data_IF_733049053183
#
_entry.id   IF_733049053183
#
_cell.length_a   1.000
_cell.length_b   1.000
_cell.length_c   1.000
_cell.angle_alpha   90.00
_cell.angle_beta   90.00
_cell.angle_gamma   90.00
#
_symmetry.space_group_name_H-M   'P 1'
#
loop_
_entity.id
_entity.type
_entity.pdbx_description
1 polymer ?
#
# COMPACT_ATOMS: atom_id res chain seq x y z
N UNK A 1 -27.33 -14.80 5.90
CA UNK A 1 -26.52 -15.14 7.15
C UNK A 1 -25.43 -14.23 7.27
N UNK A 2 -25.14 -13.47 8.05
CA UNK A 2 -24.11 -12.52 8.58
C UNK A 2 -22.92 -12.90 9.02
N UNK A 3 -21.66 -12.27 8.67
CA UNK A 3 -20.76 -12.94 8.56
C UNK A 3 -19.91 -12.17 9.71
N UNK A 4 -19.22 -12.31 10.11
CA UNK A 4 -18.21 -11.68 11.31
C UNK A 4 -16.98 -12.76 11.47
N UNK A 5 -15.73 -12.00 11.80
CA UNK A 5 -14.62 -11.68 12.00
C UNK A 5 -14.58 -11.67 14.05
N UNK A 6 -14.18 -12.91 14.02
CA UNK A 6 -13.66 -13.07 15.76
C UNK A 6 -12.34 -11.74 16.29
N UNK A 7 -12.71 -11.29 16.97
CA UNK A 7 -11.98 -10.04 17.24
C UNK A 7 -11.33 -10.61 18.69
N UNK A 8 -12.63 -11.24 19.55
CA UNK A 8 -11.70 -11.70 21.11
C UNK A 8 -11.80 -13.39 20.91
N UNK A 9 -11.26 -14.10 21.16
CA UNK A 9 -11.72 -15.53 21.41
C UNK A 9 -12.62 -15.82 22.74
N UNK A 10 -13.05 -17.10 22.38
CA UNK A 10 -13.68 -17.75 23.29
C UNK A 10 -13.55 -19.57 23.05
N UNK A 11 -14.71 -20.04 23.86
CA UNK A 11 -14.44 -21.50 23.72
C UNK A 11 -14.45 -22.43 22.10
N UNK A 12 -13.24 -22.69 21.87
CA UNK A 12 -13.02 -23.20 20.08
C UNK A 12 -13.22 -22.14 19.59
N UNK A 13 -13.00 -21.34 19.45
CA UNK A 13 -12.80 -20.14 18.30
C UNK A 13 -11.46 -19.09 18.74
N UNK A 14 -10.73 -19.14 17.49
CA UNK A 14 -9.83 -18.07 17.64
C UNK A 14 -9.85 -16.45 17.00
N UNK A 15 -8.92 -15.65 17.45
CA UNK A 15 -9.45 -14.61 16.58
C UNK A 15 -8.98 -14.73 15.09
N UNK A 16 -9.75 -13.58 14.23
CA UNK A 16 -9.63 -13.57 12.93
C UNK A 16 -9.96 -15.07 12.56
N UNK A 17 -10.98 -15.80 12.86
CA UNK A 17 -11.78 -16.10 12.69
C UNK A 17 -12.83 -16.31 11.86
N UNK A 18 -14.28 -16.53 11.05
CA UNK A 18 -14.64 -15.81 10.02
C UNK A 18 -16.34 -17.26 11.11
N UNK A 19 -16.73 -16.29 11.95
CA UNK A 19 -18.45 -16.95 11.85
C UNK A 19 -19.51 -16.73 11.32
N UNK A 20 -20.38 -17.46 10.98
CA UNK A 20 -21.69 -17.06 10.15
C UNK A 20 -22.35 -17.20 11.15
N UNK A 21 -23.73 -16.15 11.35
CA UNK A 21 -24.42 -16.41 12.25
C UNK A 21 -25.90 -15.90 12.07
N UNK A 22 -26.71 -16.31 11.84
CA UNK A 22 -28.25 -16.17 11.82
C UNK A 22 -29.24 -15.10 12.48
N UNK A 23 -28.88 -15.19 13.99
CA UNK A 23 -29.09 -13.98 14.54
C UNK A 23 -27.74 -13.68 16.20
N UNK A 24 -27.35 -12.49 15.96
CA UNK A 24 -26.04 -11.96 16.73
C UNK A 24 -26.93 -11.94 18.39
N UNK A 25 -26.42 -13.40 19.07
CA UNK A 25 -26.38 -13.06 20.54
C UNK A 25 -26.08 -11.67 21.89
N UNK A 26 -26.42 -11.01 22.15
CA UNK A 26 -25.25 -9.51 23.02
C UNK A 26 -24.36 -10.43 23.58
N UNK A 27 -24.00 -11.23 24.37
CA UNK A 27 -22.82 -11.73 24.76
C UNK A 27 -21.94 -12.24 23.91
N UNK A 28 -22.21 -11.86 22.36
CA UNK A 28 -21.21 -12.53 21.65
C UNK A 28 -20.64 -10.87 20.84
N UNK A 29 -21.36 -10.00 20.88
CA UNK A 29 -21.51 -8.54 20.26
C UNK A 29 -19.89 -7.80 20.69
N UNK A 30 -19.45 -7.97 21.87
CA UNK A 30 -18.20 -7.75 22.35
C UNK A 30 -17.08 -8.29 21.50
N UNK A 31 -17.26 -9.57 20.73
CA UNK A 31 -15.92 -10.79 20.56
C UNK A 31 -16.10 -10.54 19.06
N UNK A 32 -17.10 -10.20 18.20
CA UNK A 32 -17.10 -10.33 16.76
C UNK A 32 -16.87 -8.58 16.35
N UNK A 33 -17.19 -8.71 15.03
CA UNK A 33 -17.22 -7.48 14.41
C UNK A 33 -18.01 -7.73 13.04
N UNK A 34 -18.54 -7.10 12.90
CA UNK A 34 -19.18 -7.51 11.23
C UNK A 34 -18.46 -7.55 10.30
N UNK A 35 -18.34 -8.00 9.56
CA UNK A 35 -17.69 -8.16 8.14
C UNK A 35 -18.12 -7.51 6.87
N UNK A 36 -18.02 -6.43 6.72
CA UNK A 36 -18.50 -5.84 5.78
C UNK A 36 -17.24 -5.68 4.55
N UNK A 37 -17.72 -6.80 3.82
CA UNK A 37 -16.80 -7.41 2.51
C UNK A 37 -15.28 -7.34 2.78
N UNK A 38 -14.53 -7.60 1.54
CA UNK A 38 -13.06 -7.72 1.43
C UNK A 38 -12.16 -6.76 1.36
N UNK A 39 -12.27 -5.90 2.13
CA UNK A 39 -12.17 -4.54 2.41
C UNK A 39 -12.76 -4.05 4.39
N UNK A 40 -11.76 -5.06 5.01
CA UNK A 40 -11.98 -5.14 6.57
C UNK A 40 -10.55 -4.70 7.01
N UNK A 41 -10.40 -3.57 6.23
CA UNK A 41 -8.96 -2.88 6.67
C UNK A 41 -8.39 -1.78 5.25
N UNK A 42 -9.02 -1.08 4.40
CA UNK A 42 -8.17 0.27 3.93
C UNK A 42 -7.51 1.12 5.11
N UNK A 43 -6.31 0.19 5.33
CA UNK A 43 -5.00 1.16 5.93
C UNK A 43 -5.06 2.59 5.13
N UNK A 44 -5.50 3.22 5.95
CA UNK A 44 -5.38 4.48 5.36
C UNK A 44 -4.09 4.60 6.11
N UNK A 45 -3.13 5.00 4.86
CA UNK A 45 -1.39 5.34 5.33
C UNK A 45 -1.41 6.49 5.96
N UNK A 46 -0.82 6.31 7.60
CA UNK A 46 -1.03 7.99 8.38
C UNK A 46 -0.07 8.59 7.53
N UNK A 47 0.51 8.49 7.00
CA UNK A 47 1.33 9.52 5.78
C UNK A 47 0.48 9.58 4.28
N UNK A 48 -0.71 10.23 3.63
CA UNK A 48 -1.28 10.07 2.88
C UNK A 48 0.01 10.10 1.37
N UNK A 49 1.02 10.81 1.18
CA UNK A 49 2.18 11.01 0.68
C UNK A 49 3.08 9.94 0.17
N UNK A 50 2.73 8.88 1.05
CA UNK A 50 3.61 7.54 1.16
C UNK A 50 3.08 6.79 0.33
N UNK A 51 1.47 6.68 -0.12
CA UNK A 51 0.81 6.00 -1.39
C UNK A 51 1.68 6.10 -2.78
N UNK A 52 1.17 5.42 -3.56
CA UNK A 52 2.02 5.13 -5.16
C UNK A 52 0.66 6.19 -5.91
N UNK A 53 1.12 7.71 -5.06
CA UNK A 53 0.92 8.88 -5.92
C UNK A 53 1.95 9.83 -6.86
N UNK A 54 2.76 9.79 -5.88
CA UNK A 54 3.92 11.10 -6.29
C UNK A 54 5.47 9.74 -6.34
N UNK A 55 5.38 9.45 -7.32
CA UNK A 55 6.94 9.13 -7.69
C UNK A 55 8.01 9.78 -7.18
N UNK A 56 8.70 9.43 -6.42
CA UNK A 56 9.53 10.62 -6.08
C UNK A 56 10.57 11.15 -7.78
N UNK A 57 11.01 11.98 -7.43
CA UNK A 57 12.21 12.36 -8.73
C UNK A 57 12.73 11.27 -8.83
N UNK A 58 13.58 10.74 -7.73
CA UNK A 58 14.59 9.47 -8.27
C UNK A 58 13.87 8.33 -8.97
N UNK A 59 12.73 8.07 -8.65
CA UNK A 59 12.08 7.22 -9.20
C UNK A 59 11.48 6.95 -11.00
N UNK A 60 11.21 8.11 -10.67
CA UNK A 60 10.98 8.57 -12.19
C UNK A 60 12.06 8.58 -13.41
N UNK A 61 13.18 8.86 -12.72
CA UNK A 61 14.82 8.94 -13.26
C UNK A 61 15.02 7.43 -13.00
N UNK A 62 15.01 6.61 -12.61
CA UNK A 62 15.32 5.46 -12.10
C UNK A 62 14.45 4.50 -13.52
N UNK A 63 13.45 4.77 -13.46
CA UNK A 63 12.70 3.89 -14.38
C UNK A 63 12.79 3.78 -15.65
N UNK A 64 12.94 5.88 -16.03
CA UNK A 64 13.89 5.96 -17.64
C UNK A 64 15.08 5.14 -17.64
N UNK A 65 15.62 5.06 -16.79
CA UNK A 65 17.53 4.75 -16.90
C UNK A 65 17.23 3.28 -17.35
N UNK A 66 16.23 2.98 -16.38
CA UNK A 66 15.73 0.60 -16.61
C UNK A 66 15.00 0.89 -17.83
N UNK A 67 14.29 2.12 -18.79
CA UNK A 67 13.68 1.80 -19.84
C UNK A 67 14.51 2.12 -21.10
N UNK A 68 15.87 2.82 -20.85
CA UNK A 68 16.72 2.78 -21.91
C UNK A 68 18.13 2.09 -21.51
N UNK A 69 17.79 0.95 -20.65
CA UNK A 69 18.85 -0.25 -20.49
C UNK A 69 19.74 0.40 -20.10
N UNK A 70 20.08 1.23 -18.86
CA UNK A 70 21.00 1.90 -18.55
C UNK A 70 21.41 1.16 -16.58
N UNK A 71 22.37 0.73 -16.38
CA UNK A 71 22.20 0.21 -15.01
C UNK A 71 22.80 0.86 -14.12
N UNK A 72 22.54 1.09 -13.38
CA UNK A 72 22.59 2.28 -12.34
C UNK A 72 22.30 1.36 -11.25
N UNK A 73 23.44 1.93 -9.74
CA UNK A 73 23.15 1.66 -8.39
C UNK A 73 22.34 2.25 -7.58
N UNK A 74 21.30 1.58 -6.98
CA UNK A 74 19.95 1.62 -6.59
C UNK A 74 20.36 3.38 -4.99
N UNK A 75 21.44 3.11 -4.66
CA UNK A 75 22.46 3.51 -3.52
C UNK A 75 22.32 5.36 -4.03
N UNK A 76 22.39 5.31 -5.28
CA UNK A 76 22.63 6.78 -5.81
C UNK A 76 21.29 7.78 -5.76
N UNK A 77 21.84 9.22 -5.50
CA UNK A 77 20.88 10.23 -5.36
C UNK A 77 20.25 10.03 -7.11
N UNK A 78 18.96 11.58 -7.04
CA UNK A 78 18.58 11.77 -7.77
C UNK A 78 19.32 12.68 -8.84
N UNK A 79 20.26 13.59 -8.31
CA UNK A 79 20.98 14.03 -8.95
C UNK A 79 22.00 13.35 -10.00
N UNK A 80 22.70 12.22 -9.61
CA UNK A 80 23.69 11.05 -9.76
C UNK A 80 23.16 10.13 -10.91
N UNK A 81 21.52 10.04 -10.49
CA UNK A 81 20.69 9.58 -11.44
C UNK A 81 20.01 10.28 -12.32
N UNK A 82 20.26 11.41 -12.54
CA UNK A 82 20.08 12.41 -13.42
C UNK A 82 21.27 12.86 -14.71
N UNK A 83 22.11 13.10 -13.57
CA UNK A 83 23.56 12.45 -14.64
C UNK A 83 23.74 11.84 -15.59
N UNK A 84 22.81 10.12 -15.23
CA UNK A 84 23.11 9.05 -15.95
C UNK A 84 22.00 9.17 -17.54
N UNK A 85 21.53 10.00 -17.34
CA UNK A 85 20.92 10.14 -18.23
C UNK A 85 21.05 11.24 -19.80
N UNK A 86 20.45 10.98 -20.87
CA UNK A 86 21.73 11.42 -22.27
C UNK A 86 21.09 13.03 -22.05
N UNK A 87 21.89 14.06 -22.04
CA UNK A 87 21.31 15.47 -21.86
C UNK A 87 20.29 15.62 -22.82
N UNK A 88 19.45 16.16 -21.90
CA UNK A 88 18.10 16.81 -22.97
C UNK A 88 17.10 16.31 -21.78
N UNK A 89 16.91 14.60 -21.54
CA UNK A 89 16.00 13.42 -21.04
C UNK A 89 15.79 14.16 -19.78
N UNK A 90 16.32 14.83 -18.34
CA UNK A 90 16.02 15.12 -17.98
C UNK A 90 15.25 16.68 -17.56
N UNK A 91 15.63 17.41 -18.56
CA UNK A 91 14.83 18.55 -18.69
C UNK A 91 13.46 18.32 -19.28
N UNK A 92 13.29 16.64 -20.10
CA UNK A 92 11.83 16.96 -20.28
C UNK A 92 10.95 15.94 -19.80
N UNK A 93 11.76 15.53 -18.59
CA UNK A 93 10.99 14.66 -17.09
C UNK A 93 10.42 15.41 -15.89
N UNK A 94 11.36 16.76 -15.78
CA UNK A 94 11.05 17.83 -15.30
C UNK A 94 11.12 19.51 -15.70
N UNK A 95 10.31 19.71 -16.68
CA UNK A 95 10.34 21.04 -17.35
C UNK A 95 10.43 21.91 -16.27
N UNK A 96 11.29 23.13 -16.07
CA UNK A 96 11.17 23.94 -14.91
C UNK A 96 10.35 24.73 -15.68
N UNK A 97 9.02 25.07 -14.95
CA UNK A 97 8.24 26.32 -15.35
C UNK A 97 8.58 27.61 -14.42
#
# INVERSE_FOLDING_TARGET
MAKYEVIRPWFGVNVGDVVELDKLHPALKSNVRLMRGEAGGELTPATPEAGIGTKSRKEIIASRLTELGIEFKGNLGAEKLGELLPEGELDELFPTE
#
